data_IF_318116294004
#
_entry.id   IF_318116294004
#
_cell.length_a   1.000
_cell.length_b   1.000
_cell.length_c   1.000
_cell.angle_alpha   90.00
_cell.angle_beta   90.00
_cell.angle_gamma   90.00
#
_symmetry.space_group_name_H-M   'P 1'
#
loop_
_entity.id
_entity.type
_entity.pdbx_description
1 polymer ?
#
# COMPACT_ATOMS: atom_id res chain seq x y z
N UNK A 1 14.51 -1.91 -3.64
CA UNK A 1 13.23 -1.71 -3.57
C UNK A 1 12.79 -0.57 -3.15
N UNK A 2 11.34 -0.04 -3.04
CA UNK A 2 10.92 1.31 -2.20
C UNK A 2 9.31 0.27 -1.57
N UNK A 3 9.32 0.67 -0.53
CA UNK A 3 8.36 0.18 0.44
C UNK A 3 7.39 1.51 0.98
N UNK A 4 6.25 1.74 0.51
CA UNK A 4 4.76 2.57 0.63
C UNK A 4 4.38 2.25 1.90
N UNK A 5 4.26 3.02 3.19
CA UNK A 5 3.33 2.81 4.19
C UNK A 5 2.41 3.84 4.23
N UNK A 6 1.01 3.27 4.67
CA UNK A 6 0.36 4.65 4.72
C UNK A 6 -1.22 4.31 5.59
N UNK A 7 -1.67 4.94 6.21
CA UNK A 7 -2.72 4.61 7.07
C UNK A 7 -3.55 5.91 6.52
N UNK A 8 -5.01 5.56 5.70
CA UNK A 8 -5.96 7.03 5.65
C UNK A 8 -7.01 6.74 6.75
N UNK A 9 -7.32 7.61 7.53
CA UNK A 9 -8.88 7.51 8.99
C UNK A 9 -9.78 8.38 7.96
N UNK A 10 -11.09 7.81 8.18
CA UNK A 10 -12.62 8.36 7.94
C UNK A 10 -13.29 8.78 8.80
N UNK A 11 -14.38 9.45 8.40
CA UNK A 11 -15.28 10.04 9.44
C UNK A 11 -16.02 8.55 9.73
N UNK A 12 -16.69 7.72 8.93
CA UNK A 12 -17.67 6.74 9.20
C UNK A 12 -16.92 5.49 8.84
N UNK A 13 -17.40 4.46 9.35
CA UNK A 13 -17.05 2.95 8.54
C UNK A 13 -17.30 2.68 7.26
N UNK A 14 -18.70 3.44 6.99
CA UNK A 14 -19.74 3.33 5.65
C UNK A 14 -18.79 4.12 4.77
N UNK A 15 -18.21 5.46 5.32
CA UNK A 15 -17.36 6.08 4.22
C UNK A 15 -16.31 5.19 3.84
N UNK A 16 -15.05 4.47 4.47
CA UNK A 16 -14.54 3.56 4.57
C UNK A 16 -14.65 2.51 3.73
N UNK A 17 -15.81 1.71 3.76
CA UNK A 17 -15.50 0.60 3.32
C UNK A 17 -16.41 0.99 1.83
N UNK A 18 -16.82 2.28 1.54
CA UNK A 18 -17.40 1.95 0.37
C UNK A 18 -15.78 2.93 -0.68
N UNK A 19 -14.93 2.90 0.40
CA UNK A 19 -14.01 3.98 -0.24
C UNK A 19 -12.89 2.42 -1.00
N UNK A 20 -13.30 1.49 0.60
CA UNK A 20 -12.43 0.03 -0.40
C UNK A 20 -13.29 -0.48 -1.17
N UNK A 21 -14.08 -0.71 -1.22
CA UNK A 21 -14.83 -1.56 -2.35
C UNK A 21 -14.67 -0.67 -3.88
N UNK A 22 -14.77 0.96 -3.58
CA UNK A 22 -14.46 1.35 -5.13
C UNK A 22 -13.44 1.38 -5.43
N UNK A 23 -12.28 1.51 -4.39
CA UNK A 23 -10.58 1.09 -4.75
C UNK A 23 -10.26 -0.05 -5.64
N UNK A 24 -11.37 -1.01 -5.67
CA UNK A 24 -10.87 -2.06 -6.01
C UNK A 24 -9.67 -2.32 -7.49
N UNK A 25 -10.84 -1.85 -8.61
CA UNK A 25 -10.63 -2.05 -10.01
C UNK A 25 -9.21 -1.06 -10.00
N UNK A 26 -9.22 -0.29 -9.31
CA UNK A 26 -8.07 0.97 -9.10
C UNK A 26 -6.86 0.03 -8.75
N UNK A 27 -6.87 -0.86 -7.54
CA UNK A 27 -5.49 -1.54 -7.72
C UNK A 27 -5.32 -2.36 -8.39
N UNK A 28 -6.09 -3.00 -8.63
CA UNK A 28 -6.08 -4.37 -9.92
C UNK A 28 -5.33 -3.80 -10.96
N UNK A 29 -6.05 -2.41 -11.57
CA UNK A 29 -4.95 -1.74 -13.06
C UNK A 29 -3.37 -1.47 -12.58
N UNK A 30 -3.23 -0.94 -11.17
CA UNK A 30 -2.20 -0.83 -10.62
C UNK A 30 -1.22 -2.33 -10.96
N UNK A 31 -1.47 -2.83 -10.15
CA UNK A 31 -0.77 -4.58 -9.71
C UNK A 31 -0.36 -5.10 -11.02
N UNK A 32 -1.58 -4.53 -11.95
CA UNK A 32 -1.72 -5.01 -13.88
C UNK A 32 -0.43 -4.27 -14.64
N UNK A 33 -1.01 -3.36 -14.90
CA UNK A 33 -0.55 -2.60 -15.50
C UNK A 33 0.91 -1.92 -15.50
N UNK A 34 1.06 -1.38 -14.70
CA UNK A 34 2.00 -0.57 -13.61
C UNK A 34 3.65 -1.71 -13.80
N UNK A 35 4.37 -1.52 -14.55
CA UNK A 35 5.51 -1.53 -14.35
C UNK A 35 6.19 -1.51 -12.88
N UNK A 36 7.05 -2.78 -12.36
CA UNK A 36 7.88 -2.47 -11.42
C UNK A 36 7.26 -2.42 -10.06
N UNK A 37 5.51 -2.20 -10.28
CA UNK A 37 4.34 -2.76 -8.96
C UNK A 37 4.92 -4.28 -8.44
N UNK A 38 5.00 -4.26 -7.53
CA UNK A 38 5.47 -5.84 -6.76
C UNK A 38 4.29 -5.72 -5.52
N UNK A 39 3.27 -4.80 -5.16
CA UNK A 39 2.26 -4.92 -4.28
C UNK A 39 1.80 -3.78 -4.20
N UNK A 40 0.71 -3.56 -4.34
CA UNK A 40 -0.27 -2.15 -4.16
C UNK A 40 -1.54 -2.67 -3.28
N UNK A 41 -1.68 -2.77 -2.11
CA UNK A 41 -2.92 -2.66 -1.32
C UNK A 41 -3.43 -1.54 -0.51
N UNK A 42 -4.62 -1.60 -0.62
CA UNK A 42 -5.61 -0.64 0.17
C UNK A 42 -6.48 -1.41 0.74
N UNK A 43 -6.64 -1.81 2.04
CA UNK A 43 -7.31 -2.68 2.94
C UNK A 43 -8.01 -2.07 4.44
N UNK A 44 -9.16 -2.66 4.63
CA UNK A 44 -10.08 -2.38 5.82
C UNK A 44 -9.15 -2.37 6.99
N UNK A 45 -8.73 -1.61 7.98
CA UNK A 45 -8.25 -2.38 9.08
C UNK A 45 -8.98 -3.05 9.83
N UNK A 46 -8.46 -4.21 10.71
CA UNK A 46 -9.43 -5.28 11.02
C UNK A 46 -10.57 -4.70 12.32
N UNK A 47 -9.32 -3.66 13.19
CA UNK A 47 -9.81 -3.44 14.28
C UNK A 47 -10.57 -2.13 14.47
N UNK A 48 -9.84 -1.19 14.03
CA UNK A 48 -10.17 0.71 13.47
C UNK A 48 -11.56 0.44 12.35
N UNK A 49 -12.37 0.93 12.35
CA UNK A 49 -13.73 0.31 11.39
C UNK A 49 -13.67 1.47 10.55
N UNK A 50 -12.92 2.70 10.70
CA UNK A 50 -12.53 4.32 9.98
C UNK A 50 -11.21 3.99 9.11
N UNK A 51 -10.54 3.10 9.11
CA UNK A 51 -9.50 2.64 8.60
C UNK A 51 -8.75 2.27 7.58
N UNK A 52 -7.91 2.75 6.64
CA UNK A 52 -7.45 2.06 5.09
C UNK A 52 -6.43 2.05 5.84
N UNK A 53 -5.44 0.56 5.99
CA UNK A 53 -4.15 0.48 5.87
C UNK A 53 -3.31 -0.19 4.40
N UNK A 54 -2.40 1.10 4.17
CA UNK A 54 -1.38 0.98 2.81
C UNK A 54 -0.70 -0.03 2.28
N UNK A 55 -0.42 -0.89 1.45
CA UNK A 55 1.12 -1.20 1.73
C UNK A 55 1.81 -1.47 0.06
N UNK A 56 2.59 -0.99 -0.17
CA UNK A 56 2.99 -0.78 -1.44
C UNK A 56 4.38 -1.14 -1.79
N UNK A 57 4.70 -1.94 -2.85
CA UNK A 57 6.21 -2.34 -2.66
C UNK A 57 6.33 -2.27 -4.40
N UNK A 58 7.52 -1.37 -4.80
CA UNK A 58 7.54 -0.74 -5.89
C UNK A 58 9.02 -1.43 -6.34
N UNK A 59 9.41 -1.97 -7.27
CA UNK A 59 10.94 -2.35 -8.11
C UNK A 59 11.75 -1.26 -7.58
N UNK A 60 11.66 0.11 -8.06
CA UNK A 60 13.20 0.50 -7.90
C UNK A 60 12.31 2.45 -7.82
N UNK A 61 13.04 3.79 -7.85
CA UNK A 61 12.58 5.11 -7.56
C UNK A 61 11.86 5.47 -9.08
N UNK A 62 12.36 4.50 -10.48
CA UNK A 62 11.65 4.69 -11.66
C UNK A 62 10.61 4.41 -11.43
N UNK A 63 10.20 3.31 -11.43
CA UNK A 63 8.84 2.38 -11.37
C UNK A 63 7.75 3.67 -10.42
N UNK A 64 8.15 3.90 -9.15
CA UNK A 64 7.38 4.91 -8.39
C UNK A 64 7.34 5.60 -8.73
N UNK A 65 8.48 6.77 -9.58
CA UNK A 65 8.29 7.51 -9.97
C UNK A 65 7.16 7.91 -11.23
N UNK A 66 7.00 6.77 -11.91
CA UNK A 66 6.38 6.78 -12.92
C UNK A 66 4.86 6.83 -12.73
N UNK A 67 4.63 5.60 -11.71
CA UNK A 67 3.27 6.13 -10.70
C UNK A 67 2.49 6.65 -10.50
N UNK A 68 3.47 7.98 -9.54
CA UNK A 68 3.05 9.21 -9.51
C UNK A 68 2.36 9.90 -10.94
N UNK A 69 2.68 9.61 -11.83
CA UNK A 69 2.61 10.43 -12.89
C UNK A 69 1.09 9.41 -14.13
N UNK A 70 1.20 8.13 -13.47
CA UNK A 70 -0.14 7.74 -14.07
C UNK A 70 -1.51 7.97 -13.55
N UNK A 71 -2.59 7.26 -14.83
CA UNK A 71 -3.69 7.71 -14.35
C UNK A 71 -4.56 6.91 -13.33
N UNK A 72 -4.05 5.45 -12.97
CA UNK A 72 -4.36 4.55 -12.14
C UNK A 72 -3.75 5.72 -10.42
N UNK A 73 -2.76 6.48 -10.77
CA UNK A 73 -2.33 6.81 -9.13
C UNK A 73 -3.26 8.48 -9.10
N UNK A 74 -3.93 8.78 -10.21
CA UNK A 74 -4.67 10.25 -10.61
C UNK A 74 -5.98 9.37 -10.16
N UNK A 75 -6.37 8.34 -10.49
CA UNK A 75 -7.49 8.07 -10.10
C UNK A 75 -8.01 7.63 -8.78
N UNK A 76 -7.05 7.00 -8.26
CA UNK A 76 -6.68 6.34 -7.00
C UNK A 76 -6.62 8.15 -5.58
N UNK A 77 -6.15 8.48 -6.01
CA UNK A 77 -6.01 10.02 -5.12
C UNK A 77 -7.52 10.78 -5.06
N UNK A 78 -8.18 10.93 -6.61
CA UNK A 78 -9.42 11.36 -6.56
C UNK A 78 -10.54 10.76 -5.67
N UNK A 79 -10.36 9.63 -5.93
CA UNK A 79 -11.18 8.88 -4.62
C UNK A 79 -10.85 8.73 -3.18
N UNK A 80 -9.80 9.01 -2.63
CA UNK A 80 -9.33 8.86 -1.59
C UNK A 80 -9.44 10.22 -0.73
N UNK A 81 -9.13 11.82 -1.71
CA UNK A 81 -9.39 12.57 -1.50
C UNK A 81 -11.16 12.97 -1.44
N UNK A 82 -11.77 12.94 -2.32
CA UNK A 82 -13.02 13.36 -2.61
C UNK A 82 -14.18 12.85 -1.26
N UNK A 83 -13.31 11.79 -0.31
CA UNK A 83 -13.88 11.31 0.39
C UNK A 83 -14.04 11.93 1.75
N UNK A 84 -12.52 12.92 2.03
CA UNK A 84 -12.51 13.47 2.83
C UNK A 84 -12.15 12.92 4.17
N UNK A 85 -10.63 12.31 3.84
CA UNK A 85 -10.26 11.98 5.15
C UNK A 85 -9.92 12.88 6.43
N UNK A 86 -10.30 12.17 7.81
CA UNK A 86 -9.94 12.97 8.63
C UNK A 86 -8.57 12.82 9.11
N UNK A 87 -7.96 11.81 8.94
CA UNK A 87 -6.75 12.40 9.03
C UNK A 87 -5.63 11.12 8.00
N UNK A 88 -4.06 11.10 7.67
CA UNK A 88 -3.57 10.63 6.98
C UNK A 88 -2.04 10.68 7.64
N UNK A 89 -1.52 9.51 7.14
CA UNK A 89 -0.30 9.01 7.64
C UNK A 89 0.32 8.40 6.58
N UNK A 90 2.12 8.70 6.13
CA UNK A 90 2.53 8.17 5.28
C UNK A 90 4.18 8.01 5.40
N UNK A 91 4.50 6.87 4.45
CA UNK A 91 6.27 6.87 4.83
C UNK A 91 6.54 5.71 3.47
N UNK A 92 7.59 6.32 3.24
CA UNK A 92 8.45 5.48 2.38
C UNK A 92 9.64 5.44 2.51
N UNK A 93 9.75 4.13 2.28
CA UNK A 93 11.34 3.39 2.81
C UNK A 93 11.79 2.33 2.15
N UNK A 94 13.16 3.08 1.43
CA UNK A 94 14.61 2.56 0.67
C UNK A 94 14.65 0.88 1.72
N UNK A 95 14.69 -0.16 1.31
CA UNK A 95 14.97 -1.61 1.23
C UNK A 95 16.62 -1.64 0.91
N UNK A 96 16.88 -2.00 2.04
CA UNK A 96 18.59 -1.74 1.64
C UNK A 96 18.68 -3.59 1.78
N UNK A 97 18.45 -4.21 2.18
CA UNK A 97 18.12 -5.49 2.71
C UNK A 97 16.95 -6.31 2.66
N UNK A 98 16.64 -7.32 2.38
CA UNK A 98 15.23 -8.21 2.66
C UNK A 98 15.83 -9.76 2.88
N UNK A 99 15.12 -10.64 3.89
CA UNK A 99 15.06 -11.74 3.41
C UNK A 99 14.08 -12.67 4.00
N UNK A 100 13.39 -13.67 4.04
CA UNK A 100 12.14 -14.28 4.54
C UNK A 100 12.44 -14.66 6.37
N UNK A 101 11.18 -13.92 6.56
CA UNK A 101 10.95 -14.13 8.17
C UNK A 101 11.06 -15.41 8.69
N UNK A 102 10.46 -16.28 8.31
CA UNK A 102 11.06 -17.76 8.52
C UNK A 102 11.91 -18.59 8.03
N UNK A 103 12.38 -19.77 8.36
CA UNK A 103 12.67 -20.48 7.44
C UNK A 103 12.31 -21.30 7.07
N UNK A 104 13.32 -22.15 6.09
CA UNK A 104 12.23 -23.06 4.82
C UNK A 104 11.33 -23.91 5.29
N UNK A 105 11.20 -24.64 6.70
CA UNK A 105 10.17 -25.65 7.05
C UNK A 105 9.78 -24.63 8.25
N UNK A 106 9.35 -23.61 8.44
CA UNK A 106 8.79 -22.53 8.85
C UNK A 106 9.07 -22.17 9.91
N UNK A 107 10.53 -22.32 10.57
CA UNK A 107 11.08 -22.58 12.03
C UNK A 107 11.38 -21.16 11.69
N UNK A 108 11.05 -20.51 13.28
CA UNK A 108 11.56 -18.70 13.92
C UNK A 108 12.90 -18.87 13.16
N UNK A 109 13.49 -17.93 13.48
CA UNK A 109 14.82 -17.58 13.51
C UNK A 109 15.25 -16.38 14.28
N UNK A 110 16.29 -17.03 14.44
CA UNK A 110 17.45 -15.95 15.92
C UNK A 110 18.06 -14.83 15.34
N UNK A 111 18.30 -15.30 14.12
CA UNK A 111 18.79 -14.07 13.82
C UNK A 111 18.92 -13.65 12.10
N UNK A 112 18.99 -11.95 12.11
CA UNK A 112 18.53 -11.38 11.33
C UNK A 112 19.03 -10.53 10.31
N UNK A 113 19.29 -10.27 8.83
CA UNK A 113 20.40 -9.77 8.16
C UNK A 113 22.09 -9.92 8.76
N UNK A 114 22.00 -10.94 8.76
CA UNK A 114 23.34 -11.17 9.16
C UNK A 114 24.53 -10.64 8.13
N UNK A 115 25.46 -10.50 8.38
CA UNK A 115 26.38 -9.68 7.91
C UNK A 115 26.74 -10.21 6.60
#
# INVERSE_FOLDING_TARGET
>A
MIVVAAHLDYATSEIRNAVVAASAPIQLATRTDEVGCHAYCFAADPSIDTRIQVYELWEDQESLAAHFLHPNYEAMKVLLVSNKPSNAWNRMYLVAKDEPVYGPNGEIRSTFFGN
#
